data_IF_918221757245
#
_entry.id   IF_918221757245
#
_cell.length_a   1.000
_cell.length_b   1.000
_cell.length_c   1.000
_cell.angle_alpha   90.00
_cell.angle_beta   90.00
_cell.angle_gamma   90.00
#
_symmetry.space_group_name_H-M   'P 1'
#
loop_
_entity.id
_entity.type
_entity.pdbx_description
1 polymer ?
#
# COMPACT_ATOMS: atom_id res chain seq x y z
N UNK A 1 -13.89 0.23 -51.79
CA UNK A 1 -14.49 1.00 -51.35
C UNK A 1 -14.41 1.61 -50.08
N UNK A 2 -13.05 1.87 -50.11
CA UNK A 2 -12.58 2.22 -48.67
C UNK A 2 -12.83 3.68 -48.04
N UNK A 3 -12.97 3.66 -46.82
CA UNK A 3 -13.94 4.84 -45.87
C UNK A 3 -12.37 5.49 -45.39
N UNK A 4 -12.32 6.87 -45.55
CA UNK A 4 -11.12 7.40 -44.16
C UNK A 4 -11.21 7.62 -43.59
N UNK A 5 -9.69 7.82 -42.73
CA UNK A 5 -8.93 7.21 -41.79
C UNK A 5 -9.48 8.66 -41.08
N UNK A 6 -10.40 9.14 -39.95
CA UNK A 6 -10.35 9.63 -39.02
C UNK A 6 -9.14 10.34 -38.32
N UNK A 7 -8.50 11.76 -39.01
CA UNK A 7 -7.73 12.19 -38.41
C UNK A 7 -7.79 12.37 -36.65
N UNK A 8 -7.55 11.89 -35.44
CA UNK A 8 -7.41 12.35 -34.71
C UNK A 8 -6.26 13.71 -34.17
N UNK A 9 -6.97 15.37 -34.13
CA UNK A 9 -6.23 15.69 -33.81
C UNK A 9 -5.62 15.88 -32.54
N UNK A 10 -4.56 16.30 -32.16
CA UNK A 10 -3.78 15.92 -30.45
C UNK A 10 -4.34 17.15 -29.77
N UNK A 11 -4.51 16.61 -28.88
CA UNK A 11 -5.22 17.42 -27.43
C UNK A 11 -4.02 18.70 -26.97
N UNK A 12 -4.43 20.13 -27.38
CA UNK A 12 -3.52 21.12 -26.95
C UNK A 12 -3.65 20.36 -25.42
N UNK A 13 -2.51 20.82 -24.48
CA UNK A 13 -2.28 20.51 -22.76
C UNK A 13 -2.97 22.49 -22.91
N UNK A 14 -3.88 22.20 -22.39
CA UNK A 14 -5.07 23.46 -21.44
C UNK A 14 -3.63 23.89 -20.68
N UNK A 15 -2.78 24.67 -20.77
CA UNK A 15 -2.10 25.64 -19.71
C UNK A 15 -3.36 26.58 -18.94
N UNK A 16 -3.52 26.04 -17.65
CA UNK A 16 -4.42 26.95 -16.78
C UNK A 16 -5.05 26.38 -16.18
N UNK A 17 -4.85 25.11 -15.53
CA UNK A 17 -5.03 24.48 -14.74
C UNK A 17 -4.35 24.96 -13.26
N UNK A 18 -4.77 25.30 -12.32
CA UNK A 18 -3.75 25.07 -11.12
C UNK A 18 -3.48 23.77 -10.81
N UNK A 19 -2.66 22.85 -10.92
CA UNK A 19 -2.16 21.74 -10.58
C UNK A 19 -3.33 21.46 -8.76
N UNK A 20 -4.00 20.67 -8.63
CA UNK A 20 -4.49 20.80 -7.04
C UNK A 20 -3.37 20.81 -6.15
N UNK A 21 -2.86 22.05 -5.12
CA UNK A 21 -1.97 22.38 -4.71
C UNK A 21 -2.45 21.08 -3.54
N UNK A 22 -1.71 19.83 -3.41
CA UNK A 22 -1.66 19.24 -2.66
C UNK A 22 -0.28 19.37 -1.75
N UNK A 23 -1.01 20.60 -0.62
CA UNK A 23 0.14 20.73 0.12
C UNK A 23 -0.11 19.56 1.21
N UNK A 24 0.86 18.33 1.09
CA UNK A 24 0.50 17.35 1.65
C UNK A 24 0.87 17.71 2.60
N UNK A 25 -0.22 17.51 4.06
CA UNK A 25 -0.09 17.21 5.35
C UNK A 25 0.05 15.58 5.44
N UNK A 26 1.30 15.27 5.88
CA UNK A 26 1.92 13.99 5.59
C UNK A 26 1.45 13.52 7.19
N UNK A 27 -0.05 12.35 7.09
CA UNK A 27 -0.43 12.27 8.17
C UNK A 27 0.34 10.33 8.30
N UNK A 28 0.46 10.45 9.64
CA UNK A 28 1.47 9.60 9.91
C UNK A 28 -0.30 8.45 10.95
N UNK A 29 0.22 6.83 10.64
CA UNK A 29 -0.90 5.94 11.21
C UNK A 29 -0.19 5.25 12.22
N UNK A 30 -0.99 5.43 13.51
CA UNK A 30 -0.67 4.23 14.71
C UNK A 30 -0.67 3.39 14.44
N UNK A 31 -1.72 2.49 14.33
CA UNK A 31 -1.68 1.11 13.90
C UNK A 31 -0.86 0.59 13.08
N UNK A 32 -0.76 0.90 11.92
CA UNK A 32 0.16 0.47 10.83
C UNK A 32 1.69 0.45 11.68
N UNK A 33 2.18 1.49 12.26
CA UNK A 33 3.65 1.64 12.86
C UNK A 33 3.55 0.50 13.91
N UNK A 34 2.18 0.41 14.95
CA UNK A 34 2.58 -0.52 15.59
C UNK A 34 2.39 -1.72 15.57
N UNK A 35 2.28 -2.26 13.99
CA UNK A 35 2.21 -3.47 13.67
C UNK A 35 3.69 -3.50 13.49
N UNK A 36 4.58 -2.99 12.93
CA UNK A 36 5.83 -2.99 12.40
C UNK A 36 6.93 -3.16 13.95
N UNK A 37 7.77 -4.07 13.23
CA UNK A 37 9.02 -4.84 14.21
C UNK A 37 9.53 -3.68 14.76
N UNK A 38 10.02 -3.83 16.09
CA UNK A 38 10.77 -2.65 16.93
C UNK A 38 11.56 -1.80 16.10
N UNK A 39 12.61 -2.18 15.42
CA UNK A 39 13.85 -1.29 14.72
C UNK A 39 12.90 -0.90 13.69
N UNK A 40 11.86 -1.27 12.81
CA UNK A 40 11.72 -0.77 11.63
C UNK A 40 10.53 0.32 12.21
N UNK A 41 9.98 0.50 13.34
CA UNK A 41 9.14 1.72 14.10
C UNK A 41 10.29 2.26 14.49
N UNK A 42 11.20 2.48 14.76
CA UNK A 42 12.47 3.13 15.20
C UNK A 42 12.94 3.89 14.15
N UNK A 43 13.37 3.26 13.22
CA UNK A 43 13.66 3.93 12.10
C UNK A 43 12.72 4.92 11.49
N UNK A 44 11.12 4.09 11.27
CA UNK A 44 10.34 5.00 10.55
C UNK A 44 9.77 6.32 11.83
N UNK A 45 10.07 6.26 12.59
CA UNK A 45 10.10 7.42 13.28
C UNK A 45 11.67 8.88 13.21
N UNK A 46 12.32 8.07 13.51
CA UNK A 46 13.50 8.58 13.04
C UNK A 46 13.25 9.42 11.46
N UNK A 47 13.32 8.71 10.23
CA UNK A 47 12.67 9.14 9.72
C UNK A 47 11.86 10.25 9.18
N UNK A 48 10.64 10.04 10.07
CA UNK A 48 10.14 11.45 10.21
C UNK A 48 10.11 12.55 10.45
N UNK A 49 11.26 12.14 11.56
CA UNK A 49 12.13 13.45 12.33
C UNK A 49 12.82 14.66 11.15
N UNK A 50 13.19 13.67 10.14
CA UNK A 50 14.67 13.73 8.98
C UNK A 50 13.34 15.17 8.38
N UNK A 51 12.37 14.40 8.01
CA UNK A 51 11.43 15.40 7.06
C UNK A 51 11.22 16.36 7.86
N UNK A 52 10.50 16.28 8.72
CA UNK A 52 10.27 17.39 9.61
C UNK A 52 11.30 18.50 10.19
N UNK A 53 12.78 18.30 9.42
CA UNK A 53 13.69 19.08 9.23
C UNK A 53 14.01 19.40 8.40
N UNK A 54 13.24 19.40 7.16
CA UNK A 54 13.59 19.70 5.92
C UNK A 54 12.89 21.38 5.86
N UNK A 55 13.93 22.17 4.81
CA UNK A 55 13.21 23.56 4.76
C UNK A 55 11.79 23.68 4.30
N UNK A 56 11.60 22.67 3.28
CA UNK A 56 9.87 22.77 3.09
C UNK A 56 9.07 21.47 3.73
N UNK A 57 9.84 21.91 4.71
CA UNK A 57 8.74 20.01 5.51
C UNK A 57 7.17 20.82 5.57
N UNK A 58 6.80 19.33 5.28
CA UNK A 58 5.57 19.47 4.91
C UNK A 58 4.96 19.43 6.98
N UNK A 59 4.00 19.80 7.04
CA UNK A 59 3.15 19.40 8.73
C UNK A 59 2.97 17.88 8.39
N UNK A 60 3.35 17.24 9.44
CA UNK A 60 3.18 15.47 9.98
C UNK A 60 1.85 16.00 11.45
N UNK A 61 1.03 14.77 11.07
CA UNK A 61 0.21 14.52 11.87
C UNK A 61 -0.52 13.19 11.99
N UNK A 62 -0.52 12.52 13.04
CA UNK A 62 -0.45 11.44 13.41
C UNK A 62 -2.01 11.52 13.05
N UNK A 63 -2.92 9.84 12.72
CA UNK A 63 -4.23 9.75 12.24
C UNK A 63 -4.18 8.31 12.73
N UNK A 64 -5.67 7.68 13.15
CA UNK A 64 -6.10 6.32 12.84
C UNK A 64 -6.49 5.74 11.63
N UNK A 65 -6.18 4.88 11.18
CA UNK A 65 -7.07 4.11 10.26
C UNK A 65 -8.30 3.38 10.93
N UNK A 66 -7.75 3.06 11.98
CA UNK A 66 -9.35 2.13 12.96
C UNK A 66 -8.34 0.28 12.67
N UNK A 67 -9.16 -0.48 12.58
CA UNK A 67 -8.65 -1.91 13.21
C UNK A 67 -8.57 -2.27 11.71
N UNK A 68 -6.64 -2.80 11.54
CA UNK A 68 -6.21 -3.70 10.56
C UNK A 68 -6.86 -4.90 10.32
N UNK A 69 -7.80 -5.66 11.22
CA UNK A 69 -8.17 -7.18 10.88
C UNK A 69 -9.35 -6.70 10.47
N UNK A 70 -10.38 -5.75 10.74
CA UNK A 70 -11.56 -5.51 9.95
C UNK A 70 -11.18 -5.53 8.61
N UNK A 71 -9.90 -4.26 7.66
CA UNK A 71 -9.72 -4.33 6.71
C UNK A 71 -9.41 -5.95 6.31
N UNK A 72 -8.81 -6.31 6.72
CA UNK A 72 -7.58 -7.42 6.10
C UNK A 72 -8.94 -8.84 5.92
N UNK A 73 -9.74 -8.33 7.12
CA UNK A 73 -10.78 -9.66 6.90
C UNK A 73 -12.08 -9.94 5.98
N UNK A 74 -12.39 -8.76 5.29
CA UNK A 74 -13.62 -7.75 4.84
C UNK A 74 -12.35 -7.92 3.14
N UNK A 75 -11.23 -7.24 3.15
CA UNK A 75 -10.69 -7.73 1.64
C UNK A 75 -10.54 -9.21 1.70
N UNK A 76 -10.37 -10.04 2.35
CA UNK A 76 -9.91 -11.18 2.14
C UNK A 76 -10.77 -11.72 1.65
N UNK A 77 -12.03 -11.89 2.04
CA UNK A 77 -13.51 -12.51 1.75
C UNK A 77 -13.61 -12.34 0.21
N UNK A 78 -14.05 -10.80 -0.20
CA UNK A 78 -14.03 -10.01 -1.29
C UNK A 78 -12.42 -10.43 -2.19
N UNK A 79 -11.84 -10.51 -2.29
CA UNK A 79 -10.23 -10.89 -2.93
C UNK A 79 -10.50 -12.33 -3.43
N UNK A 80 -10.76 -13.58 -2.27
CA UNK A 80 -11.17 -15.03 -2.33
C UNK A 80 -12.43 -15.37 -3.48
N UNK A 81 -13.51 -14.38 -2.90
CA UNK A 81 -14.67 -14.58 -3.96
C UNK A 81 -14.17 -14.20 -5.59
N UNK A 82 -13.35 -13.27 -5.57
CA UNK A 82 -13.28 -12.73 -6.82
C UNK A 82 -11.93 -13.75 -7.45
N UNK A 83 -11.18 -13.92 -6.82
CA UNK A 83 -9.84 -14.88 -7.26
C UNK A 83 -11.24 -16.37 -7.85
N UNK A 84 -11.49 -16.47 -6.65
CA UNK A 84 -12.25 -18.11 -7.33
C UNK A 84 -13.36 -17.76 -8.32
N UNK A 85 -14.19 -16.83 -8.63
CA UNK A 85 -14.90 -16.85 -9.72
C UNK A 85 -14.04 -16.41 -11.53
N UNK A 86 -13.28 -16.37 -10.75
CA UNK A 86 -12.16 -15.98 -12.39
C UNK A 86 -11.10 -17.34 -12.72
N UNK A 87 -10.90 -17.79 -11.96
CA UNK A 87 -10.12 -19.08 -11.50
C UNK A 87 -10.75 -20.55 -11.47
N UNK A 88 -11.45 -20.82 -11.15
CA UNK A 88 -12.18 -21.31 -10.39
C UNK A 88 -12.33 -22.97 -11.88
N UNK A 89 -12.43 -22.36 -12.79
CA UNK A 89 -12.42 -23.32 -13.79
C UNK A 89 -10.82 -23.94 -14.61
N UNK A 90 -10.26 -23.17 -14.09
CA UNK A 90 -8.57 -23.34 -14.53
C UNK A 90 -7.80 -24.14 -13.23
N UNK A 91 -8.18 -24.42 -12.10
CA UNK A 91 -8.28 -24.56 -11.01
C UNK A 91 -8.68 -26.31 -10.94
N UNK A 92 -10.18 -26.02 -11.17
CA UNK A 92 -10.56 -27.37 -11.37
C UNK A 92 -9.74 -28.45 -12.27
N UNK A 93 -9.68 -27.90 -13.75
CA UNK A 93 -9.05 -28.37 -14.65
C UNK A 93 -7.77 -28.93 -14.43
N UNK A 94 -6.63 -28.11 -13.41
CA UNK A 94 -5.29 -28.61 -12.90
C UNK A 94 -5.38 -28.54 -11.75
N UNK A 95 -6.11 -29.73 -10.99
CA UNK A 95 -5.84 -29.71 -9.62
C UNK A 95 -4.17 -29.93 -9.18
N UNK A 96 -3.19 -30.23 -10.06
CA UNK A 96 -1.70 -30.88 -9.43
C UNK A 96 -1.19 -29.85 -9.83
N UNK A 97 -1.38 -28.94 -10.49
CA UNK A 97 -0.20 -27.50 -10.71
C UNK A 97 0.27 -26.41 -9.45
N UNK A 98 -1.16 -26.54 -8.82
CA UNK A 98 -1.19 -25.34 -7.65
C UNK A 98 0.18 -26.01 -6.95
N UNK A 99 0.97 -25.98 -5.99
CA UNK A 99 1.79 -25.99 -5.06
C UNK A 99 0.58 -25.76 -3.88
N UNK A 100 1.15 -26.58 -2.77
CA UNK A 100 0.20 -27.03 -1.50
C UNK A 100 -0.58 -25.27 -1.07
N UNK A 101 0.39 -24.31 -0.96
CA UNK A 101 0.01 -23.31 -0.03
C UNK A 101 -1.25 -22.16 -1.07
N UNK A 102 -1.08 -22.45 -2.15
CA UNK A 102 -1.54 -21.64 -3.31
C UNK A 102 -3.18 -22.12 -3.61
N UNK A 103 -2.69 -23.91 -3.69
CA UNK A 103 -4.24 -24.59 -3.36
C UNK A 103 -4.97 -24.67 -2.10
N UNK A 104 -4.32 -24.12 -1.18
CA UNK A 104 -5.55 -23.58 0.42
C UNK A 104 -5.98 -22.51 0.08
N UNK A 105 -5.28 -21.74 -0.19
CA UNK A 105 -5.73 -20.47 -0.66
C UNK A 105 -7.39 -20.87 -1.20
N UNK A 106 -7.00 -21.26 -3.06
CA UNK A 106 -8.07 -21.52 -3.50
C UNK A 106 -9.04 -22.45 -3.04
N UNK A 107 -9.13 -23.35 -2.01
CA UNK A 107 -9.77 -24.42 -1.46
C UNK A 107 -10.83 -23.44 -0.44
N UNK A 108 -9.91 -22.13 0.48
CA UNK A 108 -10.77 -21.02 1.21
C UNK A 108 -11.32 -20.44 0.14
N UNK A 109 -11.04 -19.96 -0.94
CA UNK A 109 -11.72 -19.00 -1.57
C UNK A 109 -12.81 -19.80 -2.23
N UNK A 110 -13.37 -21.20 -2.43
CA UNK A 110 -13.90 -21.66 -3.46
C UNK A 110 -15.82 -21.97 -1.93
N UNK A 111 -15.26 -22.10 -0.80
CA UNK A 111 -15.77 -22.11 0.42
C UNK A 111 -16.88 -20.65 0.29
N UNK A 112 -16.31 -19.41 0.04
CA UNK A 112 -17.12 -18.22 0.23
C UNK A 112 -18.08 -18.03 -0.53
N UNK A 113 -19.35 -18.06 0.37
CA UNK A 113 -20.67 -18.09 -0.30
C UNK A 113 -20.64 -16.26 -0.32
N UNK A 114 -21.95 -16.37 -1.30
CA UNK A 114 -22.36 -15.10 -1.86
C UNK A 114 -22.81 -14.10 -0.69
N UNK A 115 -23.44 -14.88 0.33
CA UNK A 115 -24.08 -13.89 1.85
C UNK A 115 -22.54 -13.60 2.29
N UNK A 116 -21.29 -14.30 2.38
CA UNK A 116 -20.43 -13.76 3.22
C UNK A 116 -19.42 -12.46 2.38
N UNK A 117 -19.39 -12.90 0.83
CA UNK A 117 -19.15 -12.29 0.08
C UNK A 117 -19.95 -10.22 0.23
N UNK A 118 -21.14 -10.65 -0.07
CA UNK A 118 -22.21 -9.63 0.27
C UNK A 118 -21.79 -8.84 1.70
N UNK A 119 -21.69 -9.22 2.89
CA UNK A 119 -21.45 -9.27 3.92
C UNK A 119 -20.15 -8.54 3.84
N UNK A 120 -18.86 -9.02 3.58
CA UNK A 120 -18.24 -8.69 3.09
C UNK A 120 -17.79 -7.22 2.67
N UNK A 121 -18.62 -6.97 1.30
CA UNK A 121 -18.60 -5.83 0.41
C UNK A 121 -19.42 -4.56 1.38
N UNK A 122 -20.52 -4.82 1.88
CA UNK A 122 -20.99 -4.11 3.08
C UNK A 122 -20.28 -3.75 4.15
N UNK A 123 -19.18 -4.30 4.65
CA UNK A 123 -18.09 -3.80 5.55
C UNK A 123 -17.21 -3.24 4.84
N UNK A 124 -16.99 -3.24 3.57
CA UNK A 124 -15.68 -2.52 2.86
C UNK A 124 -15.99 -1.02 2.46
N UNK A 125 -17.33 -1.13 2.37
CA UNK A 125 -17.75 0.28 2.22
C UNK A 125 -17.24 1.87 3.44
N UNK A 126 -17.69 1.73 4.70
CA UNK A 126 -17.17 2.62 5.33
C UNK A 126 -15.73 2.56 5.77
N UNK A 127 -15.17 1.53 5.47
CA UNK A 127 -13.77 1.16 5.54
C UNK A 127 -13.14 2.19 4.73
N UNK A 128 -13.41 2.23 3.32
CA UNK A 128 -13.33 2.73 2.25
C UNK A 128 -13.07 4.54 2.53
N UNK A 129 -14.42 4.66 2.88
CA UNK A 129 -14.50 6.05 3.07
C UNK A 129 -13.98 6.72 4.17
N UNK A 130 -13.74 6.13 5.19
CA UNK A 130 -12.46 6.91 5.63
C UNK A 130 -11.14 6.50 5.15
N UNK A 131 -10.92 5.68 5.12
CA UNK A 131 -9.31 5.52 3.85
C UNK A 131 -9.57 7.20 3.07
N UNK A 132 -10.30 7.35 2.25
CA UNK A 132 -10.56 8.56 1.08
C UNK A 132 -10.46 9.78 2.20
N UNK A 133 -11.16 9.64 3.53
CA UNK A 133 -11.38 11.18 4.10
C UNK A 133 -9.90 11.22 4.47
N UNK A 134 -8.73 10.21 4.99
CA UNK A 134 -7.58 10.77 5.33
C UNK A 134 -7.07 11.23 4.50
N UNK A 135 -6.83 10.58 2.93
CA UNK A 135 -5.90 11.14 1.99
C UNK A 135 -6.75 12.13 1.50
N UNK A 136 -8.05 12.79 1.33
CA UNK A 136 -8.70 13.97 0.82
C UNK A 136 -7.49 15.19 -0.04
N UNK A 137 -6.72 15.57 1.29
CA UNK A 137 -6.26 17.21 1.52
C UNK A 137 -4.76 16.28 2.02
N UNK A 138 -4.10 15.34 2.58
CA UNK A 138 -3.06 14.51 3.04
C UNK A 138 -2.67 13.42 2.10
N UNK A 139 -1.40 13.10 2.23
CA UNK A 139 -0.49 12.18 1.79
C UNK A 139 -0.55 11.10 3.09
N UNK A 140 -0.73 9.76 3.79
CA UNK A 140 -0.78 8.99 4.42
C UNK A 140 0.82 8.67 4.29
N UNK A 141 1.23 8.71 5.39
CA UNK A 141 3.10 8.06 5.33
C UNK A 141 2.96 7.08 6.30
N UNK A 142 3.47 5.58 6.08
CA UNK A 142 3.42 4.55 6.91
C UNK A 142 4.43 3.68 6.15
N UNK A 143 4.68 2.81 7.13
CA UNK A 143 6.02 1.40 7.07
C UNK A 143 5.23 0.80 5.70
N UNK A 144 6.07 0.24 4.72
CA UNK A 144 4.89 -0.82 3.54
C UNK A 144 5.20 -2.08 4.93
N UNK A 145 5.71 -2.42 5.42
CA UNK A 145 6.18 -4.13 5.39
C UNK A 145 6.77 -4.03 7.07
N UNK A 146 5.99 -5.14 7.95
CA UNK A 146 6.37 -5.09 9.11
C UNK A 146 8.28 -4.97 9.60
N UNK A 147 9.09 -5.45 9.07
CA UNK A 147 10.64 -5.57 9.03
C UNK A 147 11.25 -6.00 8.04
N UNK A 148 12.91 -6.40 7.70
CA UNK A 148 13.76 -6.56 6.71
C UNK A 148 12.89 -7.98 6.11
N UNK A 149 12.92 -8.00 4.53
CA UNK A 149 12.67 -9.56 4.02
C UNK A 149 13.03 -10.81 4.77
N UNK A 150 12.39 -11.56 5.19
CA UNK A 150 13.28 -13.15 5.52
C UNK A 150 14.45 -13.36 4.50
N UNK A 151 14.99 -14.13 5.47
CA UNK A 151 16.17 -14.64 4.87
C UNK A 151 15.46 -15.87 3.69
N UNK A 152 16.28 -16.20 3.33
CA UNK A 152 16.33 -17.49 2.20
C UNK A 152 16.13 -18.76 2.80
N UNK A 153 16.14 -19.09 4.00
CA UNK A 153 16.34 -19.96 5.11
C UNK A 153 15.16 -20.03 5.83
N UNK A 154 14.64 -18.94 6.09
CA UNK A 154 13.57 -18.99 6.75
C UNK A 154 12.58 -20.18 7.21
N UNK A 155 12.06 -20.16 7.79
CA UNK A 155 10.92 -21.38 7.90
C UNK A 155 9.70 -20.96 7.26
N UNK A 156 9.22 -21.46 7.13
CA UNK A 156 6.96 -21.39 6.43
C UNK A 156 6.92 -20.51 7.24
N UNK A 157 6.64 -20.83 8.47
CA UNK A 157 5.81 -20.22 9.59
C UNK A 157 6.02 -18.53 9.66
N UNK A 158 7.68 -17.99 9.75
CA UNK A 158 8.13 -16.73 9.76
C UNK A 158 7.87 -16.27 8.32
N UNK A 159 7.88 -16.69 7.40
CA UNK A 159 7.77 -16.40 5.98
C UNK A 159 5.79 -16.02 6.33
N UNK A 160 5.05 -16.63 6.50
CA UNK A 160 3.84 -16.49 6.59
C UNK A 160 3.50 -15.23 7.49
N UNK A 161 4.20 -15.58 8.48
CA UNK A 161 4.04 -14.09 9.38
C UNK A 161 4.09 -12.71 8.84
N UNK A 162 5.21 -12.37 8.64
CA UNK A 162 5.51 -11.63 7.74
C UNK A 162 4.54 -10.91 6.55
N UNK A 163 4.15 -11.89 5.61
CA UNK A 163 3.59 -11.79 4.72
C UNK A 163 1.97 -11.65 4.80
N UNK A 164 1.13 -11.99 6.56
CA UNK A 164 0.44 -12.22 6.97
C UNK A 164 0.38 -10.15 7.74
N UNK A 165 1.25 -9.88 8.18
CA UNK A 165 1.17 -8.59 8.75
C UNK A 165 1.62 -7.85 7.48
N UNK A 166 2.01 -7.98 6.27
CA UNK A 166 2.29 -6.76 5.45
C UNK A 166 1.23 -6.56 4.69
N UNK A 167 0.09 -8.00 4.51
CA UNK A 167 -1.42 -7.85 4.34
C UNK A 167 -1.99 -6.89 5.23
N UNK A 168 -1.77 -6.83 6.36
CA UNK A 168 -2.56 -6.18 7.04
C UNK A 168 -2.46 -4.66 7.39
N UNK A 169 -1.26 -4.38 7.36
CA UNK A 169 -0.25 -3.25 6.80
C UNK A 169 -0.86 -2.06 5.56
N UNK A 170 -1.19 -2.98 4.53
CA UNK A 170 -1.29 -2.22 3.03
C UNK A 170 -2.81 -2.67 2.81
N UNK A 171 -3.61 -3.34 3.53
CA UNK A 171 -4.94 -3.95 3.13
C UNK A 171 -6.00 -2.21 3.33
N UNK A 172 -5.30 -1.21 3.96
CA UNK A 172 -6.38 -0.13 4.12
C UNK A 172 -6.10 0.63 2.47
N UNK A 173 -5.08 0.81 2.41
CA UNK A 173 -4.67 1.44 1.21
C UNK A 173 -5.45 1.21 -0.25
N UNK A 174 -5.20 -0.59 -0.03
CA UNK A 174 -6.29 -1.00 -1.56
C UNK A 174 -7.96 -0.74 -1.28
N UNK A 175 -8.20 -1.26 -0.05
CA UNK A 175 -9.60 -0.87 0.37
C UNK A 175 -9.77 0.35 -0.02
N UNK A 176 -9.01 2.01 0.38
CA UNK A 176 -9.32 2.76 -0.06
C UNK A 176 -9.33 3.25 -1.83
N UNK A 177 -9.05 2.18 -2.44
CA UNK A 177 -8.58 2.34 -4.04
C UNK A 177 -7.65 3.42 -4.16
N UNK A 178 -7.10 3.36 -3.32
CA UNK A 178 -6.18 4.43 -3.42
C UNK A 178 -4.65 4.56 -3.98
N UNK A 179 -3.84 4.92 -5.00
CA UNK A 179 -2.93 4.83 -5.31
C UNK A 179 -1.94 5.01 -3.94
N UNK A 180 -0.45 3.96 -4.55
CA UNK A 180 0.13 3.58 -3.19
C UNK A 180 1.62 3.64 -3.54
N UNK A 181 2.63 3.73 -3.03
CA UNK A 181 4.11 3.82 -3.46
C UNK A 181 4.82 3.61 -2.33
N UNK A 182 5.52 2.74 -2.49
CA UNK A 182 6.90 2.32 -1.77
C UNK A 182 8.07 2.97 -2.12
N UNK A 183 8.78 3.35 -1.02
CA UNK A 183 10.31 3.97 -1.24
C UNK A 183 10.88 3.45 -0.36
N UNK A 184 12.00 2.84 -1.05
CA UNK A 184 12.97 2.10 0.23
C UNK A 184 13.92 3.08 0.84
N UNK A 185 13.45 4.12 2.01
CA UNK A 185 13.72 5.34 2.76
C UNK A 185 14.15 4.79 4.28
N UNK A 186 13.99 3.18 4.60
CA UNK A 186 14.57 3.05 6.01
C UNK A 186 15.59 1.72 5.72
N UNK A 187 16.56 2.18 6.44
CA UNK A 187 17.42 1.30 6.96
C UNK A 187 17.62 0.48 8.76
N UNK A 188 17.08 -1.04 8.34
CA UNK A 188 17.36 -1.25 9.69
C UNK A 188 18.43 -2.51 9.88
N UNK A 189 18.74 -3.09 11.22
CA UNK A 189 19.28 -4.17 11.05
C UNK A 189 19.11 -5.50 10.97
N UNK A 190 19.75 -6.07 10.52
CA UNK A 190 19.57 -7.54 10.31
C UNK A 190 20.40 -8.65 9.95
N UNK A 191 20.21 -10.28 10.38
CA UNK A 191 21.51 -10.88 10.47
C UNK A 191 22.16 -10.69 9.14
N UNK A 192 22.37 -10.29 8.20
CA UNK A 192 23.39 -10.46 6.78
C UNK A 192 23.67 -8.60 7.11
N UNK A 193 23.57 -7.56 7.91
CA UNK A 193 24.13 -6.35 8.21
C UNK A 193 22.71 -5.79 8.11
N UNK A 194 22.94 -4.30 7.37
CA UNK A 194 21.84 -3.19 6.88
C UNK A 194 20.68 -3.76 6.16
N UNK A 195 19.40 -3.93 6.57
CA UNK A 195 18.60 -4.10 5.51
C UNK A 195 17.71 -3.00 4.90
N UNK A 196 16.95 -2.98 3.42
CA UNK A 196 16.44 -1.69 3.39
C UNK A 196 14.93 -2.18 4.39
N UNK A 197 14.18 -1.30 4.09
CA UNK A 197 12.88 -1.22 4.28
C UNK A 197 11.61 -0.03 3.98
N UNK A 198 10.41 -0.85 3.35
CA UNK A 198 9.95 0.56 2.11
C UNK A 198 9.39 1.75 3.19
N UNK A 199 8.77 2.71 3.06
CA UNK A 199 8.06 3.34 3.21
C UNK A 199 7.46 3.63 2.20
N UNK A 200 5.52 3.64 2.59
CA UNK A 200 4.43 3.91 1.73
C UNK A 200 3.76 5.45 1.68
N UNK A 201 4.14 5.83 0.78
CA UNK A 201 3.22 6.64 0.48
C UNK A 201 1.80 6.82 0.17
N UNK A 202 0.53 7.26 0.39
CA UNK A 202 -0.45 6.94 -0.50
C UNK A 202 -1.75 8.10 -0.42
N UNK A 203 -1.91 8.15 -1.44
CA UNK A 203 -2.77 9.53 -1.61
C UNK A 203 -4.23 9.03 -1.94
N UNK A 204 -5.19 10.31 -2.38
CA UNK A 204 -6.60 10.26 -3.18
C UNK A 204 -6.31 9.89 -4.38
N UNK A 205 -7.67 8.93 -4.82
CA UNK A 205 -7.79 8.32 -5.68
C UNK A 205 -7.43 9.32 -7.42
N UNK A 206 -6.95 8.65 -7.91
CA UNK A 206 -6.32 9.83 -9.29
C UNK A 206 -5.32 10.69 -9.03
N UNK A 207 -4.74 10.37 -8.51
CA UNK A 207 -3.31 11.29 -8.19
C UNK A 207 -1.88 10.92 -7.98
N UNK A 208 -1.97 9.43 -8.97
CA UNK A 208 -0.93 8.64 -9.22
C UNK A 208 0.48 9.11 -9.82
N UNK A 209 0.20 10.49 -10.57
CA UNK A 209 1.48 10.94 -11.08
C UNK A 209 1.75 12.02 -10.39
N UNK A 210 0.97 12.73 -9.56
CA UNK A 210 1.51 13.25 -8.14
C UNK A 210 1.90 13.13 -7.08
N UNK A 211 1.63 11.66 -6.67
CA UNK A 211 1.94 10.98 -5.79
C UNK A 211 3.48 10.63 -6.26
N UNK A 212 3.83 10.44 -7.35
CA UNK A 212 5.38 10.01 -7.75
C UNK A 212 6.42 11.04 -7.80
N UNK A 213 5.55 11.99 -7.74
CA UNK A 213 6.41 13.23 -8.42
C UNK A 213 6.98 13.83 -6.35
N UNK A 214 5.97 13.51 -5.99
CA UNK A 214 5.89 13.67 -4.57
C UNK A 214 6.88 12.86 -3.46
N UNK A 215 7.01 11.72 -3.95
CA UNK A 215 7.72 11.00 -3.16
C UNK A 215 8.85 10.98 -3.65
N UNK A 216 9.71 11.43 -4.97
CA UNK A 216 10.63 11.79 -5.53
C UNK A 216 11.08 13.24 -5.47
N UNK A 217 10.69 14.07 -5.24
CA UNK A 217 11.08 15.15 -4.16
C UNK A 217 11.60 15.09 -2.72
N UNK A 218 10.55 14.03 -2.05
CA UNK A 218 11.11 13.98 -0.55
C UNK A 218 12.07 13.14 -0.69
N UNK A 219 12.33 12.25 -1.24
CA UNK A 219 13.31 11.69 -1.28
C UNK A 219 14.97 11.78 -1.58
N UNK A 220 14.64 13.33 -3.02
CA UNK A 220 15.86 13.95 -2.82
C UNK A 220 16.39 14.85 -1.91
N UNK A 221 15.03 15.13 -1.51
CA UNK A 221 15.58 16.27 -0.06
C UNK A 221 15.96 15.78 1.08
N UNK A 222 16.11 14.47 1.02
CA UNK A 222 16.15 13.34 2.18
C UNK A 222 17.84 13.16 1.89
N UNK A 223 17.93 13.00 0.54
CA UNK A 223 19.82 12.63 0.29
C UNK A 223 20.65 13.77 0.46
N UNK A 224 19.65 15.22 0.35
CA UNK A 224 20.78 16.25 0.30
C UNK A 224 21.34 16.74 1.72
N UNK A 225 20.51 15.91 2.67
CA UNK A 225 20.58 16.08 4.33
C UNK A 225 21.44 15.38 5.03
N UNK A 226 21.80 13.88 4.46
CA UNK A 226 22.63 12.86 4.26
C UNK A 226 23.93 13.30 4.43
N UNK A 227 24.41 14.57 3.27
CA UNK A 227 26.02 14.57 3.19
C UNK A 227 26.13 15.83 3.94
N UNK A 228 25.22 16.49 4.69
CA UNK A 228 25.87 17.74 5.54
C UNK A 228 26.43 17.20 6.80
N UNK A 229 27.51 17.72 7.09
CA UNK A 229 28.19 17.23 8.45
C UNK A 229 27.44 17.58 9.99
#
# INVERSE_FOLDING_TARGET
MSAPLTNHKPLRPTNGEPSPNISPQPSTQNEIVEAAEPETRAAFEALLARIAGLDDAPSLRRVSVGSLDDYLAAFRTVQGAEAWRNNAEWVRAHPTALGAAVAERFRIAASVTRDDETAARAALEPLRDHVQSLVRDAVLVLPTVPGPAPMRTSDGDRVDAVRQATLRMTAPAAVGGAPAISVPLLTVPSQLGPAPVGVCFVSRPGTDVALVRFARRLAAGLALRKDLP
#
